data_IF_721304562305
#
_entry.id   IF_721304562305
#
_cell.length_a   1.000
_cell.length_b   1.000
_cell.length_c   1.000
_cell.angle_alpha   90.00
_cell.angle_beta   90.00
_cell.angle_gamma   90.00
#
_symmetry.space_group_name_H-M   'P 1'
#
loop_
_entity.id
_entity.type
_entity.pdbx_description
1 polymer ?
#
# COMPACT_ATOMS: atom_id res chain seq x y z
N UNK A 1 63.21 -4.38 -11.24
CA UNK A 1 61.92 -4.35 -11.50
C UNK A 1 61.30 -4.04 -11.10
N UNK A 2 61.02 -2.93 -12.29
CA UNK A 2 59.72 -1.82 -12.61
C UNK A 2 58.68 -2.69 -12.55
N UNK A 3 57.70 -2.34 -11.90
CA UNK A 3 55.91 -2.84 -12.15
C UNK A 3 55.49 -2.40 -13.20
N UNK A 4 55.25 -3.10 -14.41
CA UNK A 4 54.09 -2.85 -15.56
C UNK A 4 52.86 -1.88 -15.04
N UNK A 5 52.95 -0.29 -15.32
CA UNK A 5 51.94 0.27 -15.35
C UNK A 5 50.21 -0.09 -15.95
N UNK A 6 49.80 -0.66 -15.76
CA UNK A 6 48.51 -0.86 -16.14
C UNK A 6 47.80 0.43 -17.17
N UNK A 7 47.97 0.16 -17.84
CA UNK A 7 46.94 1.31 -18.67
C UNK A 7 45.49 1.18 -18.85
N UNK A 8 44.54 1.70 -17.79
CA UNK A 8 43.05 2.00 -17.95
C UNK A 8 42.98 3.17 -18.50
N UNK A 9 41.88 3.06 -19.85
CA UNK A 9 41.72 4.18 -20.52
C UNK A 9 40.68 4.77 -19.59
N UNK A 10 40.90 6.23 -19.97
CA UNK A 10 39.74 7.33 -19.00
C UNK A 10 38.77 6.94 -19.85
N UNK A 11 37.20 6.68 -19.49
CA UNK A 11 35.87 6.30 -20.21
C UNK A 11 35.66 7.88 -20.93
N UNK A 12 35.11 7.41 -22.08
CA UNK A 12 35.06 8.54 -23.04
C UNK A 12 33.52 9.28 -22.14
N UNK A 13 33.26 10.62 -22.63
CA UNK A 13 32.18 11.63 -22.65
C UNK A 13 31.14 10.92 -22.50
N UNK A 14 31.01 9.97 -23.54
CA UNK A 14 29.37 9.34 -23.85
C UNK A 14 29.23 8.26 -22.90
N UNK A 15 30.83 7.13 -22.76
CA UNK A 15 30.91 6.03 -21.28
C UNK A 15 30.22 6.54 -20.11
N UNK A 16 31.08 7.72 -19.69
CA UNK A 16 30.28 8.58 -18.58
C UNK A 16 28.99 8.80 -18.50
N UNK A 17 28.22 8.72 -19.56
CA UNK A 17 26.83 9.43 -19.58
C UNK A 17 25.80 8.29 -19.13
N UNK A 18 26.16 6.94 -20.37
CA UNK A 18 26.06 5.94 -20.05
C UNK A 18 25.77 5.03 -18.59
N UNK A 19 26.99 5.59 -18.29
CA UNK A 19 27.41 4.63 -16.46
C UNK A 19 26.41 5.78 -15.99
N UNK A 20 26.36 6.80 -15.51
CA UNK A 20 25.85 7.58 -14.83
C UNK A 20 24.17 6.90 -14.76
N UNK A 21 23.55 7.08 -16.42
CA UNK A 21 22.55 6.99 -16.44
C UNK A 21 21.72 5.73 -16.01
N UNK A 22 22.76 4.41 -15.74
CA UNK A 22 22.93 3.29 -15.24
C UNK A 22 22.57 2.89 -14.26
N UNK A 23 23.41 3.83 -13.28
CA UNK A 23 23.56 3.59 -11.99
C UNK A 23 22.53 4.82 -10.95
N UNK A 24 21.54 5.26 -11.95
CA UNK A 24 20.36 6.28 -11.52
C UNK A 24 19.47 5.44 -11.54
N UNK A 25 19.04 4.42 -12.35
CA UNK A 25 17.86 3.12 -13.22
C UNK A 25 18.10 2.64 -12.00
N UNK A 26 19.71 2.36 -11.60
CA UNK A 26 19.83 0.86 -10.72
C UNK A 26 19.28 1.12 -9.26
N UNK A 27 19.45 2.89 -8.39
CA UNK A 27 19.46 3.07 -7.81
C UNK A 27 17.64 3.10 -7.53
N UNK A 28 16.91 3.71 -8.72
CA UNK A 28 15.58 3.86 -8.46
C UNK A 28 14.94 2.56 -8.35
N UNK A 29 15.49 1.63 -8.91
CA UNK A 29 14.93 0.44 -8.87
C UNK A 29 15.28 -0.48 -7.64
N UNK A 30 15.91 -0.21 -6.97
CA UNK A 30 16.22 -0.39 -5.10
C UNK A 30 15.42 0.46 -4.51
N UNK A 31 15.36 1.54 -4.64
CA UNK A 31 14.45 2.58 -3.50
C UNK A 31 12.92 2.23 -4.27
N UNK A 32 12.19 1.75 -5.37
CA UNK A 32 11.25 1.47 -5.45
C UNK A 32 10.81 -0.18 -4.47
N UNK A 33 11.83 -1.09 -5.12
CA UNK A 33 12.08 -2.07 -4.37
C UNK A 33 12.13 -2.03 -2.84
N UNK A 34 12.31 -1.58 -2.00
CA UNK A 34 12.51 -1.54 -0.65
C UNK A 34 11.17 -0.66 -0.07
N UNK A 35 10.67 0.31 -1.12
CA UNK A 35 9.83 0.91 -0.64
C UNK A 35 8.81 -0.09 -0.71
N UNK A 36 8.33 -0.86 -1.99
CA UNK A 36 7.47 -1.71 -1.92
C UNK A 36 7.88 -2.91 -0.39
N UNK A 37 8.40 -3.75 -0.34
CA UNK A 37 8.86 -4.26 1.12
C UNK A 37 8.36 -4.12 2.68
N UNK A 38 8.68 -2.19 2.44
CA UNK A 38 8.58 -1.79 3.52
C UNK A 38 6.65 -1.77 3.76
N UNK A 39 6.15 -1.37 2.33
CA UNK A 39 4.62 -1.49 2.62
C UNK A 39 4.05 -2.95 2.78
N UNK A 40 4.87 -3.79 2.06
CA UNK A 40 4.47 -5.18 2.54
C UNK A 40 4.56 -5.50 3.78
N UNK A 41 5.08 -5.23 4.58
CA UNK A 41 5.46 -5.40 6.27
C UNK A 41 4.86 -4.70 6.78
N UNK A 42 4.58 -3.76 6.85
CA UNK A 42 3.24 -2.77 7.76
C UNK A 42 2.41 -3.61 7.21
N UNK A 43 1.80 -3.69 6.18
CA UNK A 43 0.26 -5.03 5.99
C UNK A 43 0.39 -6.07 6.39
N UNK A 44 1.76 -7.05 6.86
CA UNK A 44 1.79 -8.27 7.80
C UNK A 44 1.67 -7.56 9.25
N UNK A 45 2.25 -6.75 9.47
CA UNK A 45 2.01 -6.51 10.76
C UNK A 45 0.83 -5.84 11.35
N UNK A 46 -0.34 -5.46 10.79
CA UNK A 46 -1.14 -5.11 11.16
C UNK A 46 -1.99 -6.23 11.09
N UNK A 47 -2.06 -6.65 10.04
CA UNK A 47 -3.19 -7.64 9.86
C UNK A 47 -3.36 -8.75 10.07
N UNK A 48 -1.24 -9.29 10.70
CA UNK A 48 -1.14 -10.68 11.13
C UNK A 48 -1.18 -11.66 10.10
N UNK A 49 -1.18 -11.31 8.32
CA UNK A 49 -1.06 -11.97 7.54
C UNK A 49 0.79 -12.79 6.89
N UNK A 50 0.49 -13.88 7.35
CA UNK A 50 2.16 -13.90 7.24
C UNK A 50 2.25 -14.55 5.04
N UNK A 51 0.94 -14.74 4.80
CA UNK A 51 1.45 -15.10 3.26
C UNK A 51 1.13 -13.83 2.19
N UNK A 52 2.41 -13.78 2.02
CA UNK A 52 3.04 -12.77 1.39
C UNK A 52 1.95 -12.26 -0.26
N UNK A 53 1.57 -13.48 -0.83
CA UNK A 53 0.73 -13.49 -2.09
C UNK A 53 -0.77 -12.84 -1.40
N UNK A 54 -1.10 -12.94 -0.59
CA UNK A 54 -2.56 -12.29 0.00
C UNK A 54 -1.99 -10.97 0.73
N UNK A 55 -0.86 -10.44 0.79
CA UNK A 55 -0.45 -9.14 1.17
C UNK A 55 -0.01 -8.40 -0.18
N UNK A 56 0.46 -9.10 -1.33
CA UNK A 56 0.15 -7.98 -2.38
C UNK A 56 -0.91 -8.13 -2.72
N UNK A 57 -1.71 -9.12 -3.29
CA UNK A 57 -3.68 -8.48 -3.87
C UNK A 57 -4.03 -7.35 -2.70
N UNK A 58 -3.90 -7.51 -1.21
CA UNK A 58 -4.31 -6.45 -0.64
C UNK A 58 -3.54 -4.84 -0.93
N UNK A 59 -2.23 -4.78 -0.95
CA UNK A 59 -1.51 -3.74 -1.91
C UNK A 59 -1.94 -3.46 -3.19
N UNK A 60 -2.54 -4.08 -4.16
CA UNK A 60 -2.61 -3.79 -5.25
C UNK A 60 -4.48 -3.75 -5.37
N UNK A 61 -5.04 -3.92 -4.48
CA UNK A 61 -6.21 -3.19 -4.45
C UNK A 61 -6.63 -2.01 -3.63
N UNK A 62 -5.01 -1.70 -3.20
CA UNK A 62 -4.95 -0.08 -3.02
C UNK A 62 -4.89 -0.01 -1.38
N UNK A 63 -5.04 -1.39 -0.62
CA UNK A 63 -5.15 -1.16 0.82
C UNK A 63 -3.53 -0.86 1.26
N UNK A 64 -3.92 0.50 2.13
CA UNK A 64 -2.37 0.54 2.92
C UNK A 64 -2.72 0.20 4.58
N UNK A 65 -1.44 0.12 5.22
CA UNK A 65 -1.70 -0.07 6.42
C UNK A 65 -2.49 0.31 7.64
N UNK A 66 -3.33 1.44 6.98
CA UNK A 66 -4.43 2.48 7.81
C UNK A 66 -5.56 1.61 7.29
N UNK A 67 -5.84 1.34 6.23
CA UNK A 67 -6.99 1.20 5.71
C UNK A 67 -7.22 -0.56 5.73
N UNK A 68 -6.33 -1.07 5.99
CA UNK A 68 -6.36 -2.49 6.11
C UNK A 68 -6.81 -3.36 7.48
N UNK A 69 -6.81 -2.54 8.59
CA UNK A 69 -7.99 -2.83 10.01
C UNK A 69 -9.37 -2.19 9.41
N UNK A 70 -9.64 -2.19 8.63
CA UNK A 70 -11.54 -1.87 8.28
C UNK A 70 -11.73 -3.28 7.80
N UNK A 71 -10.79 -4.26 7.14
CA UNK A 71 -11.20 -5.29 6.53
C UNK A 71 -12.55 -5.96 7.75
N UNK A 72 -11.73 -6.19 9.18
CA UNK A 72 -12.20 -6.65 10.17
C UNK A 72 -13.73 -6.39 10.31
N UNK A 73 -14.45 -4.95 9.27
CA UNK A 73 -15.96 -4.67 9.69
C UNK A 73 -16.76 -5.31 8.65
N UNK A 74 -15.80 -5.98 7.30
CA UNK A 74 -16.55 -6.47 6.67
C UNK A 74 -17.97 -7.38 6.94
N UNK A 75 -17.54 -8.56 7.68
CA UNK A 75 -18.34 -9.49 8.41
C UNK A 75 -19.53 -9.07 9.16
N UNK A 76 -19.11 -7.80 9.85
CA UNK A 76 -20.04 -7.47 10.46
C UNK A 76 -21.48 -6.76 9.48
N UNK A 77 -21.01 -5.72 8.40
CA UNK A 77 -21.74 -5.47 7.63
C UNK A 77 -22.50 -6.45 6.80
N UNK A 78 -21.73 -7.62 7.16
CA UNK A 78 -22.15 -8.70 5.82
C UNK A 78 -23.12 -9.44 7.22
N UNK A 79 -23.46 -9.99 7.81
CA UNK A 79 -24.38 -10.08 9.08
C UNK A 79 -25.42 -9.27 9.35
N UNK A 80 -25.36 -7.56 9.62
CA UNK A 80 -26.00 -6.51 9.56
C UNK A 80 -27.14 -6.36 8.20
N UNK A 81 -26.46 -6.45 6.85
CA UNK A 81 -27.29 -6.85 6.11
C UNK A 81 -28.15 -8.36 5.39
N UNK A 82 -27.61 -9.15 6.76
CA UNK A 82 -28.49 -10.77 6.48
C UNK A 82 -29.63 -10.39 6.48
N UNK A 83 -30.04 -9.85 7.78
CA UNK A 83 -31.53 -9.24 7.87
C UNK A 83 -32.17 -8.32 6.62
N UNK A 84 -31.90 -8.37 5.90
CA UNK A 84 -32.39 -7.13 4.80
C UNK A 84 -32.21 -5.54 4.50
N UNK A 85 -31.87 -4.91 6.04
CA UNK A 85 -31.54 -3.72 6.34
C UNK A 85 -31.11 -3.50 7.46
N UNK A 86 -29.69 -2.24 7.26
CA UNK A 86 -28.88 -1.90 8.62
C UNK A 86 -29.53 -0.87 9.37
N UNK A 87 -30.74 -1.19 10.48
CA UNK A 87 -31.28 -0.26 11.39
C UNK A 87 -30.10 1.40 11.93
N UNK A 88 -30.39 2.07 12.38
CA UNK A 88 -29.91 3.03 12.38
C UNK A 88 -29.11 3.14 13.29
N UNK A 89 -29.48 2.11 14.54
CA UNK A 89 -28.70 1.67 15.48
C UNK A 89 -27.45 1.27 15.54
N UNK A 90 -27.73 -0.03 14.59
CA UNK A 90 -26.65 -0.58 14.08
C UNK A 90 -25.80 0.30 12.95
N UNK A 91 -26.01 0.92 12.42
CA UNK A 91 -25.17 2.22 11.40
C UNK A 91 -24.16 2.52 12.56
N UNK A 92 -24.75 3.55 13.97
CA UNK A 92 -24.51 4.26 14.89
C UNK A 92 -23.43 3.46 15.88
N UNK A 93 -23.58 1.98 15.72
CA UNK A 93 -22.71 1.25 16.83
C UNK A 93 -21.57 0.82 15.69
N UNK A 94 -21.76 0.77 14.41
CA UNK A 94 -20.90 0.41 13.06
C UNK A 94 -19.68 1.93 13.39
N UNK A 95 -20.48 2.79 13.60
CA UNK A 95 -19.32 3.84 13.17
C UNK A 95 -18.71 4.55 14.66
N UNK A 96 -19.27 4.03 15.72
CA UNK A 96 -18.09 3.92 17.10
C UNK A 96 -17.52 3.16 16.92
N UNK A 97 -17.62 2.09 16.17
CA UNK A 97 -16.64 1.03 16.36
C UNK A 97 -15.50 1.66 15.53
N UNK A 98 -15.80 2.17 14.39
CA UNK A 98 -14.60 2.72 13.38
C UNK A 98 -13.99 4.00 14.33
N UNK A 99 -15.15 4.66 14.82
CA UNK A 99 -14.04 6.04 15.85
C UNK A 99 -13.41 4.90 17.04
N UNK A 100 -13.62 4.42 17.48
CA UNK A 100 -12.89 3.72 18.47
C UNK A 100 -10.99 3.03 18.38
N UNK A 101 -11.59 2.64 16.74
CA UNK A 101 -10.34 1.74 15.80
C UNK A 101 -9.59 3.08 15.53
N UNK A 102 -9.74 4.51 15.43
CA UNK A 102 -9.20 5.28 15.53
C UNK A 102 -9.21 5.92 13.88
N UNK A 103 -10.23 5.52 13.57
CA UNK A 103 -10.86 6.10 11.97
C UNK A 103 -11.57 7.39 11.72
N UNK A 104 -10.45 8.27 12.33
CA UNK A 104 -10.70 9.60 12.09
C UNK A 104 -11.86 9.70 10.90
N UNK A 105 -12.74 10.91 11.17
CA UNK A 105 -13.42 11.22 10.35
C UNK A 105 -13.44 12.35 9.23
N UNK A 106 -12.22 12.97 9.11
CA UNK A 106 -11.36 13.91 8.40
C UNK A 106 -9.92 13.43 7.83
N UNK A 107 -9.80 11.49 7.95
CA UNK A 107 -8.79 11.08 7.55
C UNK A 107 -9.06 10.72 5.81
N UNK A 108 -8.29 10.43 5.03
CA UNK A 108 -8.42 9.69 3.95
C UNK A 108 -8.87 8.23 3.83
N UNK A 109 -9.22 8.07 5.27
CA UNK A 109 -10.32 6.49 5.67
C UNK A 109 -11.31 6.57 5.48
N UNK A 110 -12.14 8.31 5.70
CA UNK A 110 -13.29 8.56 5.12
C UNK A 110 -13.74 8.88 3.83
N UNK A 111 -13.75 7.63 2.85
CA UNK A 111 -14.05 7.96 2.19
C UNK A 111 -14.90 8.88 1.43
N UNK A 112 -15.41 9.80 0.91
CA UNK A 112 -15.89 11.09 0.41
C UNK A 112 -16.80 10.12 -0.62
N UNK A 113 -18.12 10.19 0.12
CA UNK A 113 -19.31 9.25 -0.62
C UNK A 113 -19.83 9.71 -1.80
N UNK A 114 -19.07 10.97 -2.24
CA UNK A 114 -19.46 11.31 -3.75
C UNK A 114 -19.24 10.36 -5.09
N UNK A 115 -18.10 9.59 -4.44
CA UNK A 115 -17.23 8.92 -5.44
C UNK A 115 -18.09 7.42 -5.95
N UNK A 116 -18.42 7.44 -4.85
CA UNK A 116 -19.17 5.90 -4.84
C UNK A 116 -20.97 6.01 -5.52
N UNK A 117 -21.45 6.81 -4.76
CA UNK A 117 -22.69 7.16 -5.43
C UNK A 117 -22.95 6.73 -7.00
N UNK A 118 -22.17 7.27 -7.69
CA UNK A 118 -22.00 7.43 -9.40
C UNK A 118 -21.94 5.72 -10.21
N UNK A 119 -21.53 4.74 -9.05
CA UNK A 119 -21.82 3.52 -9.87
C UNK A 119 -22.16 2.14 -9.10
N UNK A 120 -23.59 2.74 -8.09
CA UNK A 120 -24.37 1.74 -7.93
C UNK A 120 -25.91 1.90 -8.20
N UNK A 121 -25.78 1.80 -10.02
CA UNK A 121 -27.47 1.49 -10.49
C UNK A 121 -27.12 -0.19 -10.64
N UNK A 122 -27.66 -1.04 -9.42
CA UNK A 122 -28.24 -2.39 -9.45
C UNK A 122 -30.04 -1.84 -9.40
#
# INVERSE_FOLDING_TARGET
MTKPTIYKPQPSPIEQRYFRQKEAELLARLQTARQQAEELKGLAHETGIANEDVLEVLRDLGYTRETVGLLHLVPLVQVAWASGSVTPSERETVLRLCEWRNVEKDSPRWGTDEQLAGRTSF
#
